data_IF_520422312867
#
_entry.id   IF_520422312867
#
_cell.length_a   1.000
_cell.length_b   1.000
_cell.length_c   1.000
_cell.angle_alpha   90.00
_cell.angle_beta   90.00
_cell.angle_gamma   90.00
#
_symmetry.space_group_name_H-M   'P 1'
#
loop_
_entity.id
_entity.type
_entity.pdbx_description
1 polymer ?
#
# COMPACT_ATOMS: atom_id res chain seq x y z
N UNK A 1 -34.81 -17.69 12.85
CA UNK A 1 -33.53 -17.22 12.52
C UNK A 1 -32.76 -16.04 12.90
N UNK A 2 -31.87 -15.56 13.00
CA UNK A 2 -31.50 -14.44 13.51
C UNK A 2 -30.81 -13.54 12.98
N UNK A 3 -30.89 -12.31 12.62
CA UNK A 3 -30.87 -11.24 12.29
C UNK A 3 -29.39 -11.58 10.85
N UNK A 4 -28.68 -10.96 9.99
CA UNK A 4 -27.60 -11.75 9.48
C UNK A 4 -26.84 -10.45 10.49
N UNK A 5 -25.91 -10.64 10.50
CA UNK A 5 -24.60 -9.43 11.13
C UNK A 5 -25.00 -8.28 10.08
N UNK A 6 -24.36 -7.36 10.99
CA UNK A 6 -24.61 -5.81 9.90
C UNK A 6 -23.54 -5.79 9.27
N UNK A 7 -23.12 -5.00 8.42
CA UNK A 7 -22.27 -4.46 7.53
C UNK A 7 -20.28 -3.85 8.47
N UNK A 8 -19.83 -4.81 8.08
CA UNK A 8 -18.64 -4.29 8.86
C UNK A 8 -18.11 -2.80 8.02
N UNK A 9 -17.86 -2.03 9.35
CA UNK A 9 -17.30 -0.56 9.32
C UNK A 9 -15.96 -0.70 8.06
N UNK A 10 -15.78 0.65 7.54
CA UNK A 10 -14.99 0.45 6.35
C UNK A 10 -13.50 1.06 7.11
N UNK A 11 -12.50 0.40 7.08
CA UNK A 11 -11.14 -0.28 7.63
C UNK A 11 -10.29 1.18 7.61
N UNK A 12 -10.89 2.30 6.46
CA UNK A 12 -10.20 2.69 6.37
C UNK A 12 -10.18 4.67 6.51
N UNK A 13 -11.68 4.54 6.64
CA UNK A 13 -12.64 5.82 6.93
C UNK A 13 -13.71 5.70 7.69
N UNK A 14 -13.84 4.55 8.61
CA UNK A 14 -14.87 4.24 9.98
C UNK A 14 -16.37 4.33 9.36
N UNK A 15 -16.59 4.43 7.79
CA UNK A 15 -17.79 5.00 7.28
C UNK A 15 -18.91 3.63 7.62
N UNK A 16 -19.91 3.51 7.94
CA UNK A 16 -20.97 2.61 7.77
C UNK A 16 -21.31 2.36 6.60
N UNK A 17 -22.31 1.37 6.32
CA UNK A 17 -22.94 1.19 5.23
C UNK A 17 -22.48 0.74 4.24
N UNK A 18 -21.44 -0.32 4.50
CA UNK A 18 -20.58 -1.08 3.46
C UNK A 18 -21.23 -2.00 2.88
N UNK A 19 -21.49 -2.42 1.31
CA UNK A 19 -22.40 -3.40 0.77
C UNK A 19 -21.59 -4.32 -0.08
N UNK A 20 -22.05 -5.77 0.08
CA UNK A 20 -21.33 -6.63 -0.70
C UNK A 20 -21.27 -6.04 -2.15
N UNK A 21 -19.99 -6.00 -2.83
CA UNK A 21 -19.31 -5.72 -4.11
C UNK A 21 -19.25 -7.26 -4.45
N UNK A 22 -18.61 -7.99 -3.98
CA UNK A 22 -18.82 -9.91 -4.85
C UNK A 22 -18.52 -10.72 -3.52
N UNK A 23 -19.12 -11.65 -3.92
CA UNK A 23 -19.03 -12.74 -2.95
C UNK A 23 -18.81 -14.41 -3.93
N UNK A 24 -17.55 -15.23 -3.41
CA UNK A 24 -17.50 -16.22 -3.75
C UNK A 24 -17.60 -17.45 -2.56
N UNK A 25 -17.90 -19.01 -3.06
CA UNK A 25 -17.98 -19.68 -1.77
C UNK A 25 -16.93 -19.23 -0.65
N UNK A 26 -15.63 -18.73 -0.36
CA UNK A 26 -14.61 -18.56 0.24
C UNK A 26 -14.76 -17.03 0.84
N UNK A 27 -14.99 -16.17 0.25
CA UNK A 27 -14.94 -14.76 0.49
C UNK A 27 -15.92 -13.64 0.05
N UNK A 28 -15.98 -12.82 0.82
CA UNK A 28 -16.90 -11.97 0.61
C UNK A 28 -16.13 -10.49 0.87
N UNK A 29 -16.74 -9.98 -0.16
CA UNK A 29 -15.88 -8.42 -0.46
C UNK A 29 -17.36 -7.03 -0.29
N UNK A 30 -16.25 -6.52 0.64
CA UNK A 30 -17.73 -5.23 0.99
C UNK A 30 -17.16 -3.95 0.53
N UNK A 31 -17.63 -3.30 -0.30
CA UNK A 31 -17.53 -1.73 -1.14
C UNK A 31 -18.07 -0.76 0.39
N UNK A 32 -16.67 0.29 0.49
CA UNK A 32 -17.41 0.74 1.38
C UNK A 32 -18.27 1.91 0.82
N UNK A 33 -19.49 2.21 1.94
CA UNK A 33 -20.91 2.91 2.10
C UNK A 33 -20.54 4.98 2.14
N UNK A 34 -19.01 4.76 2.46
CA UNK A 34 -18.62 5.86 2.90
C UNK A 34 -18.02 6.58 1.82
N UNK A 35 -17.16 8.20 1.71
CA UNK A 35 -16.31 9.06 1.33
C UNK A 35 -14.94 8.06 0.12
N UNK A 36 -14.67 7.03 1.12
CA UNK A 36 -13.08 6.93 0.49
C UNK A 36 -13.15 5.22 -0.70
N UNK A 37 -14.28 4.95 -0.74
CA UNK A 37 -14.80 3.82 -1.78
C UNK A 37 -13.94 2.68 -1.64
N UNK A 38 -13.26 2.60 -0.20
CA UNK A 38 -11.86 1.51 -0.50
C UNK A 38 -13.15 0.19 -0.45
N UNK A 39 -12.53 -0.83 -1.10
CA UNK A 39 -12.76 -2.77 -1.31
C UNK A 39 -12.32 -3.20 -0.54
N UNK A 40 -12.68 -3.96 0.50
CA UNK A 40 -12.30 -5.20 1.35
C UNK A 40 -12.81 -6.25 1.59
N UNK A 41 -11.99 -7.22 2.46
CA UNK A 41 -12.51 -8.40 3.16
C UNK A 41 -12.95 -8.52 4.13
N UNK A 42 -13.68 -9.00 4.06
CA UNK A 42 -15.17 -9.61 5.48
C UNK A 42 -13.51 -9.79 6.48
N UNK A 43 -13.80 -8.98 7.31
CA UNK A 43 -12.67 -9.29 8.64
C UNK A 43 -12.73 -10.28 9.68
N UNK A 44 -14.18 -11.50 9.41
CA UNK A 44 -13.99 -12.58 9.49
C UNK A 44 -13.35 -13.75 8.75
N UNK A 45 -12.93 -13.39 7.31
CA UNK A 45 -12.38 -14.04 6.21
C UNK A 45 -10.88 -13.79 5.99
N UNK A 46 -10.70 -12.95 6.56
CA UNK A 46 -9.00 -12.86 6.43
C UNK A 46 -8.23 -13.65 7.33
N UNK A 47 -7.04 -13.54 6.47
CA UNK A 47 -5.73 -14.62 6.78
C UNK A 47 -5.11 -14.36 8.13
N UNK A 48 -4.66 -15.68 9.34
CA UNK A 48 -4.12 -14.98 10.13
C UNK A 48 -2.38 -14.90 9.62
N UNK A 49 -1.72 -14.76 11.20
CA UNK A 49 -0.33 -13.99 10.34
C UNK A 49 0.33 -15.22 10.73
N UNK A 50 -0.02 -16.45 10.63
CA UNK A 50 0.76 -17.92 10.00
C UNK A 50 0.54 -18.28 8.67
N UNK A 51 -0.83 -17.72 8.31
CA UNK A 51 -0.94 -18.05 6.69
C UNK A 51 -0.78 -17.08 6.12
N UNK A 52 -0.77 -16.04 6.40
CA UNK A 52 0.72 -14.35 5.79
C UNK A 52 1.64 -14.49 5.45
N UNK A 53 2.25 -15.42 6.32
CA UNK A 53 4.16 -15.47 6.30
C UNK A 53 4.20 -16.84 5.41
N UNK A 54 3.38 -17.63 6.05
CA UNK A 54 2.84 -19.03 4.74
C UNK A 54 3.29 -18.76 3.37
N UNK A 55 2.09 -17.49 2.92
CA UNK A 55 2.18 -17.52 1.74
C UNK A 55 3.61 -15.95 1.50
N UNK A 56 3.93 -15.55 2.15
CA UNK A 56 5.02 -14.49 2.12
C UNK A 56 6.05 -15.33 1.63
N UNK A 57 6.96 -16.14 2.45
CA UNK A 57 7.85 -16.97 2.18
C UNK A 57 7.98 -18.06 0.35
N UNK A 58 6.56 -17.93 -0.49
CA UNK A 58 6.72 -18.49 -1.67
C UNK A 58 7.21 -17.33 -2.69
N UNK A 59 7.77 -16.44 -1.92
CA UNK A 59 7.93 -15.23 -3.03
C UNK A 59 9.32 -14.94 -2.91
N UNK A 60 9.95 -14.79 -4.13
CA UNK A 60 11.30 -14.81 -4.12
C UNK A 60 11.71 -13.35 -5.09
N UNK A 61 12.37 -12.62 -4.11
CA UNK A 61 12.42 -11.42 -4.54
C UNK A 61 13.95 -11.08 -4.63
N UNK A 62 14.28 -12.10 -5.55
CA UNK A 62 15.59 -11.97 -6.55
C UNK A 62 16.30 -10.73 -7.03
N UNK A 63 17.43 -10.01 -6.91
CA UNK A 63 18.15 -8.97 -7.40
C UNK A 63 18.28 -9.58 -9.10
N UNK A 64 18.44 -10.88 -9.64
CA UNK A 64 19.52 -11.15 -10.53
C UNK A 64 17.72 -11.56 -11.81
N UNK A 65 16.75 -11.52 -10.99
CA UNK A 65 15.80 -12.12 -12.03
C UNK A 65 15.61 -10.34 -12.90
N UNK A 66 16.05 -10.36 -13.95
CA UNK A 66 15.92 -9.30 -14.73
C UNK A 66 14.11 -8.80 -15.30
N UNK A 67 13.34 -9.72 -14.45
CA UNK A 67 11.62 -9.56 -14.76
C UNK A 67 11.04 -9.05 -13.70
N UNK A 68 12.03 -9.68 -12.10
CA UNK A 68 11.27 -8.59 -11.30
C UNK A 68 11.86 -7.07 -11.18
N UNK A 69 13.53 -6.99 -11.54
CA UNK A 69 13.91 -6.20 -11.59
C UNK A 69 13.36 -4.77 -12.69
N UNK A 70 12.83 -5.34 -13.67
CA UNK A 70 11.63 -4.81 -14.40
C UNK A 70 10.68 -4.31 -14.08
N UNK A 71 10.02 -5.49 -13.19
CA UNK A 71 8.52 -4.99 -12.59
C UNK A 71 8.86 -3.50 -11.65
N UNK A 72 9.83 -3.38 -10.45
CA UNK A 72 10.57 -2.48 -9.83
C UNK A 72 10.50 -1.36 -10.45
N UNK A 73 11.21 -1.30 -11.28
CA UNK A 73 11.42 -0.16 -12.74
C UNK A 73 10.08 0.85 -13.04
N UNK A 74 9.32 0.32 -13.04
CA UNK A 74 7.86 0.60 -13.01
C UNK A 74 7.53 1.89 -11.82
N UNK A 75 7.74 1.52 -10.45
CA UNK A 75 7.96 2.84 -9.63
C UNK A 75 9.21 3.60 -9.59
N UNK A 76 10.59 2.65 -9.76
CA UNK A 76 12.17 3.53 -9.55
C UNK A 76 11.97 4.80 -10.50
N UNK A 77 11.94 4.40 -11.64
CA UNK A 77 11.80 5.41 -12.55
C UNK A 77 11.00 6.80 -12.18
N UNK A 78 9.48 6.71 -12.12
CA UNK A 78 8.65 7.99 -11.96
C UNK A 78 8.93 8.28 -10.35
N UNK A 79 9.33 7.67 -9.93
CA UNK A 79 10.38 7.98 -8.05
C UNK A 79 11.22 8.90 -8.24
N UNK A 80 12.24 8.40 -9.00
CA UNK A 80 13.51 9.57 -9.33
C UNK A 80 13.34 10.38 -9.89
N UNK A 81 12.28 10.77 -11.06
CA UNK A 81 12.01 11.81 -11.81
C UNK A 81 11.19 12.90 -10.39
N UNK A 82 10.44 12.40 -9.30
CA UNK A 82 9.83 13.01 -8.22
C UNK A 82 10.72 13.43 -7.49
N UNK A 83 11.87 13.12 -7.35
CA UNK A 83 13.10 13.47 -6.61
C UNK A 83 13.59 13.87 -6.72
N UNK A 84 14.17 14.16 -7.54
CA UNK A 84 15.08 14.91 -8.77
C UNK A 84 16.65 14.08 -8.24
N UNK A 85 17.58 15.10 -8.46
CA UNK A 85 19.00 14.20 -9.15
C UNK A 85 19.70 14.53 -7.20
N UNK A 86 19.17 15.24 -6.62
CA UNK A 86 19.95 15.38 -4.86
C UNK A 86 19.52 14.12 -4.43
N UNK A 87 20.52 13.68 -3.93
CA UNK A 87 20.37 12.33 -2.74
C UNK A 87 20.05 12.53 -1.54
N UNK A 88 18.79 11.58 -1.16
CA UNK A 88 17.68 11.52 -0.54
C UNK A 88 17.68 10.13 0.43
N UNK A 89 17.07 10.32 1.60
CA UNK A 89 17.10 9.48 2.02
C UNK A 89 15.58 8.45 2.65
N UNK A 90 15.51 7.56 2.82
CA UNK A 90 14.56 6.65 2.08
C UNK A 90 13.91 5.49 2.82
N UNK A 91 12.83 5.04 3.01
CA UNK A 91 12.97 3.93 3.88
C UNK A 91 12.08 3.11 2.52
N UNK A 92 12.10 1.79 2.48
CA UNK A 92 11.27 0.38 1.77
C UNK A 92 10.83 -0.50 3.27
N UNK A 93 9.43 0.25 2.88
CA UNK A 93 8.31 -0.02 3.90
C UNK A 93 7.88 -1.23 3.36
N UNK A 94 7.93 -2.85 3.88
CA UNK A 94 7.62 -4.12 3.90
C UNK A 94 8.14 -4.58 2.65
N UNK A 95 10.02 -4.55 2.89
CA UNK A 95 10.85 -5.04 1.84
C UNK A 95 11.20 -6.37 1.50
N UNK A 96 10.39 -7.21 2.27
CA UNK A 96 9.84 -8.63 2.16
C UNK A 96 11.47 -8.93 2.20
N UNK A 97 11.79 -10.07 2.34
CA UNK A 97 13.31 -11.13 2.31
C UNK A 97 14.54 -10.63 1.41
N UNK A 98 13.77 -10.17 0.27
CA UNK A 98 15.18 -9.59 -0.54
C UNK A 98 15.08 -8.24 -0.61
N UNK A 99 16.02 -7.14 -0.45
CA UNK A 99 16.43 -5.57 -0.59
C UNK A 99 16.45 -5.43 -1.94
N UNK A 100 15.53 -5.49 -3.45
CA UNK A 100 15.85 -5.26 -4.64
C UNK A 100 15.77 -4.25 -4.90
N UNK A 101 14.73 -3.27 -4.01
CA UNK A 101 14.15 -1.89 -4.50
C UNK A 101 15.36 -0.89 -3.86
N UNK A 102 15.53 -1.05 -2.64
CA UNK A 102 16.16 -0.61 -2.07
C UNK A 102 17.92 -0.45 -2.61
N UNK A 103 18.40 -1.85 -2.60
CA UNK A 103 19.60 -1.82 -4.15
C UNK A 103 19.58 -1.06 -5.49
N UNK A 104 18.47 -0.79 -5.94
CA UNK A 104 18.13 0.43 -7.08
C UNK A 104 18.26 1.55 -6.57
N UNK A 105 17.67 1.74 -5.78
CA UNK A 105 17.45 3.45 -5.48
C UNK A 105 18.82 3.95 -4.82
N UNK A 106 19.60 2.83 -4.47
CA UNK A 106 20.96 2.97 -3.48
C UNK A 106 22.27 3.19 -5.13
N UNK A 107 22.23 2.21 -6.18
CA UNK A 107 22.60 2.45 -7.23
C UNK A 107 22.56 3.96 -8.35
N UNK A 108 21.26 4.47 -7.74
CA UNK A 108 20.54 6.40 -8.13
C UNK A 108 20.91 6.85 -7.30
N UNK A 109 22.09 6.83 -6.57
CA UNK A 109 22.52 7.85 -5.15
C UNK A 109 21.79 8.41 -3.98
N UNK A 110 20.57 7.58 -3.84
CA UNK A 110 19.84 7.54 -2.47
C UNK A 110 19.95 6.77 -1.53
N UNK A 111 20.20 7.14 -0.15
CA UNK A 111 20.61 6.24 1.02
C UNK A 111 19.47 5.77 1.39
N UNK A 112 19.36 4.56 1.88
CA UNK A 112 17.64 3.94 1.73
C UNK A 112 17.65 2.84 2.88
N UNK A 113 16.90 2.69 3.68
CA UNK A 113 16.98 1.41 4.83
C UNK A 113 15.47 1.14 4.20
N UNK A 114 15.72 -0.58 4.53
CA UNK A 114 14.85 -1.73 4.72
C UNK A 114 13.92 -2.10 5.75
N UNK A 115 12.94 -1.87 5.63
CA UNK A 115 12.03 -2.46 7.19
C UNK A 115 10.58 -3.45 6.64
N UNK A 116 11.00 -4.49 7.13
CA UNK A 116 9.35 -5.47 7.44
C UNK A 116 9.45 -5.98 8.40
N UNK A 117 8.31 -6.15 8.55
CA UNK A 117 7.73 -7.00 10.06
C UNK A 117 7.85 -8.25 10.37
N UNK A 118 8.03 -9.25 9.12
CA UNK A 118 8.57 -10.51 9.18
C UNK A 118 9.99 -10.91 8.88
N UNK A 119 10.85 -10.49 7.90
CA UNK A 119 11.90 -10.44 7.53
C UNK A 119 13.21 -9.40 7.94
N UNK A 120 13.01 -7.89 8.67
CA UNK A 120 13.76 -6.99 9.07
C UNK A 120 13.17 -6.24 9.65
N UNK A 121 12.96 -6.45 11.07
CA UNK A 121 11.75 -6.28 11.64
C UNK A 121 12.14 -5.19 12.71
N UNK A 122 13.52 -3.92 12.12
CA UNK A 122 13.98 -3.64 13.01
C UNK A 122 13.08 -1.73 13.17
N UNK A 123 12.52 -1.96 14.60
CA UNK A 123 11.42 -0.80 14.89
C UNK A 123 12.02 0.57 15.12
N UNK A 124 13.49 0.84 15.01
CA UNK A 124 14.44 2.27 15.24
C UNK A 124 13.84 2.65 13.71
N UNK A 125 13.78 2.02 12.86
CA UNK A 125 13.96 2.70 11.94
C UNK A 125 12.25 3.33 11.85
N UNK A 126 11.35 3.23 12.20
CA UNK A 126 9.59 3.53 12.54
C UNK A 126 10.23 4.89 13.51
N UNK A 127 10.82 5.63 14.15
CA UNK A 127 11.59 6.04 14.99
C UNK A 127 11.51 7.62 14.17
N UNK A 128 12.07 7.39 12.63
CA UNK A 128 13.06 8.20 12.34
C UNK A 128 12.07 8.51 11.03
N UNK A 129 12.54 9.90 10.24
CA UNK A 129 11.59 10.72 9.51
C UNK A 129 12.59 10.61 7.77
N UNK A 130 11.98 10.44 6.81
CA UNK A 130 12.68 10.13 5.36
C UNK A 130 12.27 11.51 4.32
N UNK A 131 12.86 11.52 3.64
CA UNK A 131 12.27 12.56 2.72
C UNK A 131 11.50 11.61 1.24
N UNK A 132 11.84 9.98 1.66
CA UNK A 132 10.72 9.34 0.69
C UNK A 132 10.46 7.86 1.36
N UNK A 133 9.39 7.21 1.30
CA UNK A 133 9.26 6.26 1.73
C UNK A 133 7.95 5.38 0.83
N UNK A 134 8.95 3.78 0.13
CA UNK A 134 8.22 3.25 -0.81
C UNK A 134 7.62 2.25 -0.34
N UNK A 135 6.36 1.40 -0.39
CA UNK A 135 5.90 0.32 -0.52
C UNK A 135 4.85 -0.46 -1.70
N UNK A 136 5.87 -1.00 -1.81
CA UNK A 136 5.41 -2.00 -3.04
C UNK A 136 4.85 -3.39 -3.02
N UNK A 137 3.90 -3.50 -3.31
CA UNK A 137 2.76 -4.62 -3.48
C UNK A 137 2.33 -4.75 -1.43
N UNK A 138 2.41 -3.73 -1.14
CA UNK A 138 2.25 -3.45 0.64
C UNK A 138 1.34 -3.43 1.36
N UNK A 139 0.20 -2.22 0.77
CA UNK A 139 -0.86 -1.22 1.40
C UNK A 139 -2.18 -2.67 0.98
N UNK A 140 -2.12 -3.14 -0.07
CA UNK A 140 -2.78 -4.48 -0.29
C UNK A 140 -3.14 -5.51 0.81
N UNK A 141 -2.60 -5.01 1.63
CA UNK A 141 -2.06 -6.82 2.67
C UNK A 141 -2.66 -5.97 4.01
N UNK A 142 -2.73 -4.45 4.09
CA UNK A 142 -3.43 -4.19 5.38
C UNK A 142 -4.61 -4.34 6.10
N UNK A 143 -4.82 -5.09 7.39
CA UNK A 143 -5.62 -5.48 7.67
C UNK A 143 -6.66 -4.33 8.67
N UNK A 144 -5.49 -2.98 8.53
CA UNK A 144 -6.06 -1.63 9.55
C UNK A 144 -5.37 -0.40 8.44
N UNK A 145 -6.18 -0.34 7.29
CA UNK A 145 -5.15 0.37 6.32
C UNK A 145 -5.15 2.53 7.00
N UNK A 146 -6.33 2.63 7.74
CA UNK A 146 -6.02 3.78 8.43
C UNK A 146 -5.06 3.95 8.80
N UNK A 147 -4.62 2.78 9.86
CA UNK A 147 -3.69 2.99 11.08
C UNK A 147 -2.10 3.03 10.47
N UNK A 148 -1.98 1.87 9.39
CA UNK A 148 -1.33 2.01 8.55
C UNK A 148 -0.41 3.14 7.73
N UNK A 149 -1.74 3.64 6.96
CA UNK A 149 -1.25 4.87 6.20
C UNK A 149 -1.07 6.00 7.32
N UNK A 150 -1.54 6.06 8.61
CA UNK A 150 -1.29 6.88 9.54
C UNK A 150 0.35 6.81 10.12
N UNK A 151 0.82 5.47 9.87
CA UNK A 151 1.98 5.54 10.29
C UNK A 151 3.15 5.68 8.67
N UNK A 152 2.77 5.39 7.92
CA UNK A 152 3.38 5.54 6.73
C UNK A 152 3.63 7.61 6.63
N UNK A 153 2.54 7.83 6.98
CA UNK A 153 2.40 9.44 6.74
C UNK A 153 3.33 10.10 8.11
N UNK A 154 3.32 9.28 8.84
CA UNK A 154 4.24 9.72 10.15
C UNK A 154 5.78 9.59 9.60
N UNK A 155 6.04 8.69 8.82
CA UNK A 155 7.42 7.95 8.16
C UNK A 155 7.92 9.42 7.63
N UNK A 156 6.85 10.45 7.20
CA UNK A 156 8.00 11.27 6.11
C UNK A 156 7.92 12.40 6.29
N UNK A 157 8.96 13.37 6.39
CA UNK A 157 9.25 14.67 6.52
C UNK A 157 8.44 15.52 5.44
N UNK A 158 7.88 16.81 5.97
CA UNK A 158 7.03 18.16 4.85
C UNK A 158 7.73 17.79 3.92
N UNK A 159 6.84 17.85 2.76
CA UNK A 159 7.32 17.69 1.16
C UNK A 159 7.86 16.62 1.12
N UNK A 160 7.96 15.56 2.00
CA UNK A 160 8.25 13.77 1.69
C UNK A 160 6.95 13.32 0.64
N UNK A 161 7.46 12.26 -0.12
CA UNK A 161 7.03 11.42 -1.30
C UNK A 161 6.57 10.03 -0.39
N UNK A 162 5.70 9.75 -0.05
CA UNK A 162 5.01 8.47 -0.75
C UNK A 162 4.94 7.88 -2.00
N UNK A 163 5.68 6.57 -2.34
CA UNK A 163 5.50 5.94 -3.39
C UNK A 163 4.91 4.11 -3.20
N UNK A 164 4.21 4.45 -3.43
CA UNK A 164 3.39 3.02 -3.36
C UNK A 164 2.98 2.47 -4.86
N UNK A 165 3.34 1.13 -4.96
CA UNK A 165 2.72 0.23 -6.28
C UNK A 165 1.91 -1.09 -5.40
N UNK A 166 1.11 -0.97 -6.47
CA UNK A 166 -0.16 -1.97 -5.47
C UNK A 166 -1.29 -1.70 -7.08
N UNK A 167 -1.77 -2.79 -7.54
CA UNK A 167 -2.82 -3.06 -8.85
C UNK A 167 -3.79 -2.39 -7.92
N UNK A 168 -4.22 -1.16 -9.14
CA UNK A 168 -5.36 -0.81 -8.71
C UNK A 168 -6.12 -1.17 -9.90
N UNK A 169 -7.54 -1.16 -9.07
CA UNK A 169 -9.04 -1.58 -9.54
C UNK A 169 -9.66 -0.46 -10.29
N UNK A 170 -9.81 -0.91 -11.51
CA UNK A 170 -10.24 -0.03 -12.79
C UNK A 170 -11.39 0.40 -12.77
N UNK A 171 -12.89 -0.73 -12.39
CA UNK A 171 -14.17 -0.43 -12.23
C UNK A 171 -14.56 -1.42 -11.57
N UNK A 172 -15.73 -1.06 -10.44
CA UNK A 172 -16.76 -2.57 -9.76
C UNK A 172 -17.20 -3.59 -10.41
N UNK A 173 -17.21 -3.45 -11.19
CA UNK A 173 -18.34 -4.69 -12.79
C UNK A 173 -17.25 -5.38 -13.34
N UNK A 174 -16.07 -4.84 -12.95
CA UNK A 174 -14.57 -5.65 -13.37
C UNK A 174 -14.15 -6.47 -11.97
N UNK A 175 -14.43 -6.23 -10.92
CA UNK A 175 -14.24 -6.74 -9.95
C UNK A 175 -14.10 -8.47 -9.69
N UNK A 176 -15.21 -8.97 -10.34
CA UNK A 176 -15.48 -10.53 -10.65
C UNK A 176 -14.69 -11.22 -10.68
N UNK A 177 -13.84 -10.67 -12.03
CA UNK A 177 -12.97 -11.43 -13.02
C UNK A 177 -11.48 -10.75 -13.23
N UNK A 178 -11.33 -10.28 -11.77
CA UNK A 178 -9.99 -9.34 -11.30
C UNK A 178 -9.06 -10.36 -10.80
N UNK A 179 -7.82 -10.93 -11.19
CA UNK A 179 -6.97 -12.20 -10.42
C UNK A 179 -6.56 -11.67 -9.38
N UNK A 180 -5.81 -10.23 -9.29
CA UNK A 180 -5.52 -9.79 -7.82
C UNK A 180 -6.16 -10.39 -6.35
N UNK A 181 -7.79 -10.35 -7.13
CA UNK A 181 -8.24 -10.59 -5.40
C UNK A 181 -8.06 -12.03 -5.25
N UNK A 182 -7.71 -13.24 -5.80
CA UNK A 182 -7.90 -14.49 -5.40
C UNK A 182 -6.42 -14.47 -4.68
N UNK A 183 -5.25 -13.56 -4.49
CA UNK A 183 -4.69 -13.85 -3.34
C UNK A 183 -5.06 -13.97 -2.03
N UNK A 184 -4.96 -14.80 -0.86
CA UNK A 184 -5.73 -15.25 -0.14
C UNK A 184 -5.03 -13.69 1.10
N UNK A 185 -3.89 -13.40 1.23
CA UNK A 185 -3.18 -12.06 1.80
C UNK A 185 -4.16 -10.70 1.10
N UNK A 186 -4.36 -10.73 0.34
CA UNK A 186 -4.86 -9.29 -0.08
C UNK A 186 -6.23 -9.22 0.31
N UNK A 187 -6.41 -8.31 1.27
CA UNK A 187 -7.99 -7.54 2.04
C UNK A 187 -7.93 -6.35 1.77
N UNK A 188 -7.53 -5.55 1.41
CA UNK A 188 -7.75 -4.18 1.06
C UNK A 188 -7.07 -3.98 -0.49
N UNK A 189 -8.28 -3.04 -1.25
CA UNK A 189 -7.98 -2.60 -2.84
C UNK A 189 -8.08 -1.87 -2.80
N UNK A 190 -7.29 -1.22 -3.75
CA UNK A 190 -7.32 0.53 -4.05
C UNK A 190 -7.73 0.49 -5.52
N UNK A 191 -8.04 1.69 -5.65
CA UNK A 191 -8.55 2.51 -6.94
C UNK A 191 -8.28 4.38 -6.73
N UNK A 192 -8.46 4.59 -7.83
CA UNK A 192 -8.01 6.23 -7.39
C UNK A 192 -9.04 7.04 -6.13
N UNK A 193 -9.82 6.81 -5.64
CA UNK A 193 -10.57 7.28 -4.81
C UNK A 193 -10.51 6.69 -3.77
N UNK A 194 -10.24 5.83 -2.96
CA UNK A 194 -9.65 5.51 -1.53
C UNK A 194 -7.93 6.63 -1.90
N UNK A 195 -7.08 6.45 -2.55
CA UNK A 195 -6.22 7.01 -2.65
C UNK A 195 -6.13 8.81 -2.80
N UNK A 196 -6.82 9.27 -3.62
CA UNK A 196 -7.51 10.44 -2.99
C UNK A 196 -8.28 10.67 -2.18
N UNK A 197 -8.86 10.21 -1.84
CA UNK A 197 -9.29 10.34 -0.28
C UNK A 197 -8.12 10.40 1.16
N UNK A 198 -7.38 9.87 0.90
CA UNK A 198 -5.76 9.65 1.83
C UNK A 198 -5.17 11.13 1.66
N UNK A 199 -5.47 10.77 0.25
CA UNK A 199 -4.03 12.19 -0.09
C UNK A 199 -5.45 13.79 0.12
N UNK A 200 -6.18 13.84 -0.14
CA UNK A 200 -7.07 14.85 0.27
C UNK A 200 -6.92 15.05 2.11
N UNK A 201 -7.05 14.34 3.00
CA UNK A 201 -6.65 13.81 4.88
C UNK A 201 -5.08 14.17 4.87
N UNK A 202 -4.51 14.49 3.97
CA UNK A 202 -3.39 14.42 4.26
C UNK A 202 -2.83 16.11 3.46
N UNK A 203 -3.63 16.49 2.80
CA UNK A 203 -3.28 17.35 2.15
C UNK A 203 -2.17 17.82 0.93
N UNK A 204 -1.75 15.95 1.05
CA UNK A 204 -0.50 15.72 -0.40
C UNK A 204 -1.41 15.67 -1.73
N UNK A 205 -0.53 16.42 -2.47
CA UNK A 205 -0.76 15.66 -4.11
C UNK A 205 -0.78 14.36 -4.04
N UNK A 206 -1.76 14.15 -4.71
CA UNK A 206 -1.32 12.65 -5.74
C UNK A 206 -1.38 12.58 -7.02
N UNK A 207 -0.54 11.77 -7.15
CA UNK A 207 0.19 11.90 -9.10
C UNK A 207 -0.01 9.96 -9.31
N UNK A 208 -0.47 10.07 -10.77
CA UNK A 208 -0.82 8.16 -11.17
C UNK A 208 0.12 7.94 -12.40
N UNK A 209 1.48 8.22 -12.29
CA UNK A 209 1.94 7.67 -13.10
C UNK A 209 2.07 7.08 -14.07
N UNK A 210 1.46 5.73 -13.62
CA UNK A 210 1.66 4.10 -14.07
C UNK A 210 0.20 3.72 -13.47
N UNK A 211 -0.41 2.74 -14.51
CA UNK A 211 -1.92 1.99 -13.76
C UNK A 211 -1.42 1.08 -12.44
N UNK A 212 -0.16 1.27 -11.99
CA UNK A 212 -0.56 0.14 -10.46
C UNK A 212 0.68 0.91 -9.32
N UNK A 213 1.14 2.12 -10.26
CA UNK A 213 1.98 3.42 -8.98
C UNK A 213 1.52 4.75 -8.58
N UNK A 214 1.14 4.67 -7.76
CA UNK A 214 0.32 6.26 -7.08
C UNK A 214 2.04 6.92 -6.33
N UNK A 215 1.79 8.35 -6.43
CA UNK A 215 2.39 9.03 -5.81
C UNK A 215 1.98 9.78 -5.21
N UNK A 216 2.21 10.54 -3.72
CA UNK A 216 1.69 10.91 -2.55
C UNK A 216 2.48 12.09 -2.07
N UNK A 217 2.79 13.36 -2.01
CA UNK A 217 3.78 14.69 -2.21
C UNK A 217 3.15 14.90 -0.98
N UNK A 218 3.43 15.24 0.15
CA UNK A 218 3.23 15.69 1.26
C UNK A 218 3.39 17.50 1.12
N UNK A 219 2.88 18.81 2.01
CA UNK A 219 3.04 19.62 1.47
C UNK A 219 4.39 19.79 2.13
N UNK A 220 4.78 20.98 1.80
CA UNK A 220 6.39 21.22 2.45
C UNK A 220 6.34 22.31 4.19
N UNK A 221 4.79 22.29 4.52
CA UNK A 221 4.33 22.96 5.71
C UNK A 221 3.19 22.15 5.90
N UNK A 222 2.98 21.80 7.69
CA UNK A 222 2.13 21.32 7.71
C UNK A 222 0.61 22.95 7.47
N UNK A 223 -0.24 21.64 7.10
CA UNK A 223 -1.57 22.91 7.12
C UNK A 223 -1.72 23.54 8.11
N UNK A 224 -2.02 24.74 7.92
CA UNK A 224 -2.25 25.77 9.45
C UNK A 224 -3.51 25.27 9.95
N UNK A 225 -3.31 25.21 11.41
CA UNK A 225 -4.78 24.45 12.38
C UNK A 225 -5.68 25.40 11.87
#
# INVERSE_FOLDING_TARGET
>A
MAPPAPPPACPLCAAPGAHVLHQSARRRWWLCGGPCGLVYVDPAQRPDAAAERAQYDLHRNDPADAGYVRFLGRLVEPLLAALGPAPRQGLDFGCGPGPTLSGLLAAAGHAVADYDPIYRPDVALLARRYDFVTATEVVEHFHEPAREFARLRGLLRPGGLLALMTKRRAQPERFAGWHYKNDPTHVSFYHTDPLGWIAAGWGATLTLPAPDVALLRLPDSPPAD
#
